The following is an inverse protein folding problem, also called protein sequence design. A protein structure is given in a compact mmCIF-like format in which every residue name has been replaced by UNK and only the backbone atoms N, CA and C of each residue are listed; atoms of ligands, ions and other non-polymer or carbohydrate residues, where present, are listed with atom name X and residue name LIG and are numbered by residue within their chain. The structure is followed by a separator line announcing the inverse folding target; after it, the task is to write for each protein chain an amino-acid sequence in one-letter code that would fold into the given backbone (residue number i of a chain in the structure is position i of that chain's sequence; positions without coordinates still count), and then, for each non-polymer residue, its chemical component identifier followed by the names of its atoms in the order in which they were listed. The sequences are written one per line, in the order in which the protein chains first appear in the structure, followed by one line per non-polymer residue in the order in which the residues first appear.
data_IF_229439106077
#
_entry.id   IF_229439106077
#
_cell.length_a   1.000
_cell.length_b   1.000
_cell.length_c   1.000
_cell.angle_alpha   90.00
_cell.angle_beta   90.00
_cell.angle_gamma   90.00
#
_symmetry.space_group_name_H-M   'P 1'
#
loop_
_entity.id
_entity.type
_entity.pdbx_description
1 polymer ?
#
# COMPACT_ATOMS: atom_id res chain seq x y z
N UNK A 1 5.31 -22.83 -12.54
CA UNK A 1 3.66 -23.12 -11.72
C UNK A 1 4.26 -23.11 -10.56
N UNK A 2 4.91 -23.94 -10.07
CA UNK A 2 5.71 -24.05 -8.62
C UNK A 2 6.18 -23.00 -7.58
N UNK A 3 6.80 -22.13 -8.29
CA UNK A 3 7.26 -20.92 -7.88
C UNK A 3 6.86 -19.51 -7.59
N UNK A 4 5.52 -19.45 -8.49
CA UNK A 4 4.49 -18.47 -8.06
C UNK A 4 3.37 -18.34 -6.76
N UNK A 5 3.52 -19.71 -6.85
CA UNK A 5 2.40 -20.16 -5.26
C UNK A 5 3.30 -19.73 -4.27
N UNK A 6 4.80 -20.11 -3.96
CA UNK A 6 6.03 -19.55 -3.05
C UNK A 6 5.99 -18.44 -2.81
N UNK A 7 5.80 -17.94 -3.86
CA UNK A 7 6.05 -16.69 -3.41
C UNK A 7 4.25 -15.41 -2.74
N UNK A 8 3.25 -16.56 -3.15
CA UNK A 8 1.92 -15.18 -2.77
C UNK A 8 2.14 -15.92 -1.47
N UNK A 9 2.78 -16.93 -0.93
CA UNK A 9 2.58 -17.74 0.47
C UNK A 9 3.59 -16.95 1.22
N UNK A 10 4.63 -16.40 0.99
CA UNK A 10 5.93 -15.59 1.72
C UNK A 10 5.36 -14.21 1.50
N UNK A 11 4.51 -13.23 0.51
CA UNK A 11 3.96 -12.12 0.68
C UNK A 11 2.71 -12.39 1.54
N UNK A 12 1.49 -13.50 1.71
CA UNK A 12 0.90 -13.67 2.57
C UNK A 12 1.59 -13.16 3.93
N UNK A 13 2.24 -14.30 3.97
CA UNK A 13 3.22 -14.50 5.21
C UNK A 13 3.62 -12.89 5.81
N UNK A 14 4.13 -12.38 4.89
CA UNK A 14 5.24 -11.20 5.35
C UNK A 14 3.68 -10.09 5.70
N UNK A 15 3.02 -10.03 4.93
CA UNK A 15 1.74 -8.95 5.13
C UNK A 15 0.80 -9.60 6.73
N UNK A 16 0.97 -10.92 6.96
CA UNK A 16 0.15 -11.12 8.07
C UNK A 16 1.06 -11.00 8.95
N UNK A 17 2.41 -10.89 8.94
CA UNK A 17 3.37 -10.68 10.30
C UNK A 17 3.40 -8.97 10.71
N UNK A 18 2.79 -8.43 9.23
CA UNK A 18 2.90 -6.97 9.24
C UNK A 18 1.60 -6.41 10.14
N UNK A 19 0.63 -7.15 9.39
CA UNK A 19 -0.92 -6.42 10.06
C UNK A 19 -1.43 -6.97 11.49
N UNK A 20 -1.10 -8.55 11.54
CA UNK A 20 -1.60 -9.32 12.97
C UNK A 20 -1.49 -8.80 14.15
N UNK A 21 -0.42 -8.19 14.07
CA UNK A 21 0.20 -7.47 15.61
C UNK A 21 -0.44 -6.15 15.57
N UNK A 22 -0.71 -5.29 15.01
CA UNK A 22 -1.84 -4.31 14.69
C UNK A 22 -3.30 -4.49 15.01
N UNK A 23 -3.85 -5.54 13.90
CA UNK A 23 -5.11 -5.42 14.26
C UNK A 23 -5.43 -6.18 15.87
N UNK A 24 -4.78 -7.04 16.15
CA UNK A 24 -5.09 -7.48 17.66
C UNK A 24 -5.00 -6.34 18.86
N UNK A 25 -4.55 -5.39 19.03
CA UNK A 25 -4.77 -4.38 19.86
C UNK A 25 -5.44 -3.49 19.64
N UNK A 26 -6.23 -3.76 20.61
CA UNK A 26 -7.55 -2.92 20.29
C UNK A 26 -7.33 -1.40 20.90
N UNK A 27 -6.63 -0.86 21.29
CA UNK A 27 -5.98 0.31 21.48
C UNK A 27 -5.67 1.11 19.85
N UNK A 28 -5.55 0.46 19.00
CA UNK A 28 -5.06 0.76 17.96
C UNK A 28 -6.41 1.13 16.88
N UNK A 29 -6.73 2.06 16.62
CA UNK A 29 -7.57 2.53 14.80
C UNK A 29 -6.86 2.00 13.65
N UNK A 30 -6.88 1.12 13.66
CA UNK A 30 -6.64 0.95 11.96
C UNK A 30 -7.61 0.90 10.52
N UNK A 31 -7.09 1.61 10.03
CA UNK A 31 -7.81 2.28 8.48
C UNK A 31 -7.42 1.47 7.10
N UNK A 32 -7.92 0.99 6.30
CA UNK A 32 -7.31 0.69 5.00
C UNK A 32 -7.77 1.80 3.92
N UNK A 33 -6.86 2.30 3.12
CA UNK A 33 -7.49 2.82 2.40
C UNK A 33 -6.68 2.30 0.49
N UNK A 34 -7.45 1.53 -0.12
CA UNK A 34 -7.16 1.55 -1.56
C UNK A 34 -7.33 2.58 -2.11
N UNK A 35 -6.05 2.82 -3.00
CA UNK A 35 -5.79 4.13 -3.78
C UNK A 35 -5.59 3.22 -5.20
N UNK A 36 -6.43 3.72 -6.40
CA UNK A 36 -6.15 3.51 -7.72
C UNK A 36 -5.37 4.71 -8.44
N UNK A 37 -3.97 4.56 -8.81
CA UNK A 37 -3.23 5.65 -9.12
C UNK A 37 -2.93 5.26 -10.82
N UNK A 38 -3.33 5.63 -11.61
CA UNK A 38 -3.13 5.71 -12.79
C UNK A 38 -1.48 5.94 -13.07
N UNK A 39 -0.59 5.15 -13.00
CA UNK A 39 0.92 5.04 -13.03
C UNK A 39 1.42 5.34 -14.88
N UNK A 40 1.91 6.92 -15.50
CA UNK A 40 1.88 7.17 -17.02
C UNK A 40 2.92 5.52 -17.20
N UNK A 41 2.97 4.94 -18.55
CA UNK A 41 3.02 3.29 -18.61
C UNK A 41 4.63 3.83 -19.57
N UNK A 42 5.38 3.92 -18.27
CA UNK A 42 6.99 4.23 -18.40
C UNK A 42 7.02 2.45 -17.80
N UNK A 43 8.90 2.90 -18.44
CA UNK A 43 9.35 1.58 -17.47
C UNK A 43 9.69 1.52 -16.19
N UNK A 44 9.89 2.75 -15.67
CA UNK A 44 9.65 2.52 -14.16
C UNK A 44 8.38 2.25 -13.71
N UNK A 45 7.09 2.52 -13.93
CA UNK A 45 5.84 1.97 -13.69
C UNK A 45 5.56 0.45 -13.77
N UNK A 46 6.29 -0.08 -14.93
CA UNK A 46 6.42 -1.90 -14.80
C UNK A 46 7.16 -2.41 -13.95
N UNK A 47 8.12 -2.13 -13.40
CA UNK A 47 9.10 -2.87 -12.61
C UNK A 47 8.21 -3.00 -11.24
N UNK A 48 7.33 -1.72 -10.71
CA UNK A 48 6.82 -2.13 -9.53
C UNK A 48 7.53 -1.71 -8.05
N UNK A 49 8.79 -1.73 -8.11
CA UNK A 49 9.15 -1.53 -7.22
C UNK A 49 9.21 0.33 -7.00
N UNK A 50 9.84 0.84 -8.32
CA UNK A 50 9.75 2.05 -8.48
C UNK A 50 8.86 2.78 -8.46
N UNK A 51 7.58 1.85 -8.93
CA UNK A 51 6.22 2.18 -8.72
C UNK A 51 5.49 2.65 -7.31
N UNK A 52 6.04 1.56 -6.20
CA UNK A 52 5.02 1.76 -5.15
C UNK A 52 6.02 2.66 -4.30
N UNK A 53 7.46 2.90 -4.45
CA UNK A 53 7.85 4.08 -3.59
C UNK A 53 8.17 5.46 -4.53
N UNK A 54 7.72 5.49 -5.93
CA UNK A 54 6.99 6.73 -6.75
C UNK A 54 5.76 7.69 -5.79
N UNK A 55 4.59 6.81 -5.66
CA UNK A 55 3.62 7.05 -5.03
C UNK A 55 3.96 7.96 -3.59
N UNK A 56 4.57 7.26 -3.21
CA UNK A 56 5.00 8.07 -1.64
C UNK A 56 5.92 9.18 -1.70
N UNK A 57 6.79 9.35 -2.96
CA UNK A 57 7.88 10.44 -3.38
C UNK A 57 6.96 11.18 -4.07
N UNK A 58 5.55 11.18 -4.49
CA UNK A 58 4.83 11.59 -5.22
C UNK A 58 4.32 13.44 -4.85
N UNK A 59 4.35 14.29 -4.02
CA UNK A 59 3.92 15.44 -3.73
C UNK A 59 2.24 15.84 -4.29
N UNK A 60 2.08 15.38 -5.23
CA UNK A 60 0.86 15.58 -5.81
C UNK A 60 0.09 14.45 -5.34
N UNK A 61 0.01 13.10 -5.38
CA UNK A 61 -0.33 12.23 -4.99
C UNK A 61 -0.76 12.12 -3.26
N UNK A 62 -0.27 12.64 -2.55
CA UNK A 62 0.20 12.59 -1.49
C UNK A 62 -0.88 13.94 -0.80
N UNK A 63 -1.08 14.97 -1.45
CA UNK A 63 -1.70 16.27 -1.42
C UNK A 63 -3.22 15.41 -1.44
N UNK A 64 -3.41 14.90 -2.77
CA UNK A 64 -4.71 14.24 -2.86
C UNK A 64 -5.48 13.37 -2.10
N UNK A 65 -4.22 12.50 -2.00
CA UNK A 65 -4.75 11.11 -1.24
C UNK A 65 -5.05 12.22 0.20
N UNK A 66 -4.60 13.27 0.88
CA UNK A 66 -4.79 13.78 2.10
C UNK A 66 -6.17 14.60 2.38
N UNK A 67 -6.26 15.38 1.33
CA UNK A 67 -7.32 16.20 0.55
C UNK A 67 -9.03 15.54 0.73
N UNK A 68 -8.72 14.79 0.07
CA UNK A 68 -10.11 13.69 -0.51
C UNK A 68 -10.49 12.85 1.03
N UNK A 69 -9.44 11.87 1.17
CA UNK A 69 -9.37 10.57 2.11
C UNK A 69 -9.03 10.72 3.29
N UNK A 70 -7.60 10.96 3.21
CA UNK A 70 -6.50 11.18 4.42
C UNK A 70 -7.08 11.43 6.06
N UNK A 71 -7.15 12.83 5.05
CA UNK A 71 -7.61 13.83 6.23
C UNK A 71 -9.56 13.26 7.29
N UNK A 72 -9.59 12.73 6.47
CA UNK A 72 -11.12 11.82 7.10
C UNK A 72 -10.86 10.58 8.32
N UNK A 73 -9.60 10.99 8.34
CA UNK A 73 -8.87 9.96 9.72
C UNK A 73 -8.64 10.61 11.07
N UNK A 74 -8.86 11.98 10.74
CA UNK A 74 -8.40 12.56 12.23
C UNK A 74 -9.67 13.57 12.28
N UNK A 75 -10.80 13.30 12.12
CA UNK A 75 -12.39 13.86 12.52
C UNK A 75 -13.07 13.14 13.41
#
# INVERSE_FOLDING_TARGET
MLGILLHKAAYREMVHNIVYPIINKPEVTFVRYDVHHSLPNTANSLIGRAAHIAVLDSELFIEKFLVVTGLKYFR
#
